data_IF_878308992316
#
_entry.id   IF_878308992316
#
_cell.length_a   1.000
_cell.length_b   1.000
_cell.length_c   1.000
_cell.angle_alpha   90.00
_cell.angle_beta   90.00
_cell.angle_gamma   90.00
#
_symmetry.space_group_name_H-M   'P 1'
#
loop_
_entity.id
_entity.type
_entity.pdbx_description
1 polymer ?
#
# COMPACT_ATOMS: atom_id res chain seq x y z
N UNK A 1 -27.32 -6.31 17.11
CA UNK A 1 -26.51 -6.02 15.67
C UNK A 1 -25.46 -6.80 15.12
N UNK A 2 -25.48 -6.98 14.22
CA UNK A 2 -24.77 -7.69 13.50
C UNK A 2 -23.50 -6.95 12.93
N UNK A 3 -22.42 -7.16 13.34
CA UNK A 3 -20.79 -7.05 13.12
C UNK A 3 -20.97 -6.94 11.55
N UNK A 4 -20.92 -8.27 11.40
CA UNK A 4 -20.37 -8.98 10.08
C UNK A 4 -21.39 -8.32 8.86
N UNK A 5 -22.24 -7.95 8.92
CA UNK A 5 -22.76 -7.16 8.09
C UNK A 5 -22.21 -5.80 7.49
N UNK A 6 -21.47 -5.06 8.69
CA UNK A 6 -21.03 -3.89 8.31
C UNK A 6 -19.45 -4.28 7.44
N UNK A 7 -19.24 -5.52 7.40
CA UNK A 7 -17.74 -4.79 6.42
C UNK A 7 -17.70 -6.05 5.08
N UNK A 8 -17.02 -5.45 4.27
CA UNK A 8 -17.31 -6.40 2.75
C UNK A 8 -15.33 -6.24 2.76
N UNK A 9 -15.27 -7.21 2.20
CA UNK A 9 -13.67 -8.01 1.51
C UNK A 9 -13.77 -8.79 0.69
N UNK A 10 -13.03 -8.30 -0.46
CA UNK A 10 -13.30 -8.80 -1.70
C UNK A 10 -11.80 -8.68 -2.18
N UNK A 11 -11.49 -9.87 -3.21
CA UNK A 11 -10.04 -10.04 -3.81
C UNK A 11 -10.28 -9.50 -5.49
N UNK A 12 -9.31 -8.58 -5.52
CA UNK A 12 -8.73 -8.34 -7.31
C UNK A 12 -7.95 -8.67 -7.04
N UNK A 13 -7.49 -9.85 -7.80
CA UNK A 13 -5.69 -10.42 -8.12
C UNK A 13 -4.97 -10.33 -6.44
N UNK A 14 -3.96 -9.98 -7.05
CA UNK A 14 -3.56 -9.27 -6.00
C UNK A 14 -3.41 -8.45 -4.94
N UNK A 15 -5.03 -7.45 -4.85
CA UNK A 15 -5.01 -6.70 -3.79
C UNK A 15 -6.81 -6.97 -3.36
N UNK A 16 -6.49 -6.36 -2.38
CA UNK A 16 -8.20 -6.83 -1.66
C UNK A 16 -8.50 -5.36 -1.44
N UNK A 17 -9.69 -5.30 -1.35
CA UNK A 17 -10.62 -3.95 -1.08
C UNK A 17 -11.40 -4.40 0.56
N UNK A 18 -11.35 -4.26 1.49
CA UNK A 18 -11.89 -4.01 2.75
C UNK A 18 -12.56 -2.68 2.58
N UNK A 19 -13.54 -2.75 3.32
CA UNK A 19 -14.89 -1.68 3.40
C UNK A 19 -15.51 -2.30 5.48
N UNK A 20 -15.04 -0.81 6.16
CA UNK A 20 -15.70 -1.23 7.25
C UNK A 20 -17.21 0.08 7.75
N UNK A 21 -18.40 -0.34 8.27
CA UNK A 21 -18.93 0.72 8.32
C UNK A 21 -18.47 1.00 10.41
N UNK A 22 -18.70 2.64 10.01
CA UNK A 22 -18.63 3.06 11.41
C UNK A 22 -19.66 4.11 11.62
N UNK A 23 -20.14 3.67 12.60
CA UNK A 23 -21.46 4.61 12.69
C UNK A 23 -22.44 4.69 11.54
N UNK A 24 -22.44 5.89 10.80
CA UNK A 24 -23.11 6.10 9.30
C UNK A 24 -21.74 6.42 8.36
N UNK A 25 -20.80 6.52 8.43
CA UNK A 25 -19.48 6.11 7.38
C UNK A 25 -19.09 4.77 6.87
N UNK A 26 -18.87 5.01 5.95
CA UNK A 26 -18.07 3.76 5.39
C UNK A 26 -16.68 3.96 4.83
N UNK A 27 -15.95 3.45 5.60
CA UNK A 27 -14.60 3.05 5.41
C UNK A 27 -13.44 2.33 4.58
N UNK A 28 -13.26 2.66 3.23
CA UNK A 28 -13.07 1.63 2.47
C UNK A 28 -10.86 1.98 2.51
N UNK A 29 -10.30 0.45 1.78
CA UNK A 29 -9.35 0.90 1.75
C UNK A 29 -8.83 0.21 1.09
N UNK A 30 -7.72 -0.25 0.24
CA UNK A 30 -7.12 -0.79 -0.71
C UNK A 30 -5.78 -1.82 -0.63
N UNK A 31 -5.35 -2.86 -0.53
CA UNK A 31 -4.45 -3.19 0.38
C UNK A 31 -3.97 -4.74 -0.20
N UNK A 32 -2.66 -4.50 0.14
CA UNK A 32 -2.31 -5.76 -0.24
C UNK A 32 -0.88 -6.53 1.16
N UNK A 33 -1.26 -7.57 1.30
CA UNK A 33 -0.33 -7.78 2.77
C UNK A 33 0.93 -9.25 2.05
N UNK A 34 2.37 -9.12 2.09
CA UNK A 34 2.91 -10.15 1.24
C UNK A 34 3.52 -10.98 2.97
N UNK A 35 3.96 -12.66 2.59
CA UNK A 35 4.24 -12.79 3.72
C UNK A 35 5.51 -14.15 3.47
N UNK A 36 6.29 -13.90 3.97
CA UNK A 36 7.68 -15.59 4.08
C UNK A 36 7.06 -16.39 3.76
N UNK A 37 7.91 -17.81 3.05
CA UNK A 37 7.76 -18.60 3.13
C UNK A 37 7.93 -19.23 5.10
N UNK A 38 7.60 -19.39 5.82
CA UNK A 38 6.53 -19.75 7.03
C UNK A 38 5.80 -18.67 7.79
N UNK A 39 5.28 -18.11 6.90
CA UNK A 39 3.97 -17.25 7.36
C UNK A 39 3.88 -15.73 7.78
N UNK A 40 5.43 -15.39 7.95
CA UNK A 40 5.65 -14.29 8.87
C UNK A 40 5.51 -13.37 7.71
N UNK A 41 4.38 -12.29 8.21
CA UNK A 41 4.49 -11.15 7.32
C UNK A 41 5.97 -10.05 6.77
N UNK A 42 5.90 -10.06 5.71
CA UNK A 42 7.02 -9.39 4.89
C UNK A 42 6.75 -7.88 4.88
N UNK A 43 5.86 -7.70 4.38
CA UNK A 43 5.48 -6.06 4.19
C UNK A 43 3.46 -5.79 3.91
N UNK A 44 3.73 -4.59 4.11
CA UNK A 44 1.96 -4.43 4.11
C UNK A 44 2.00 -3.35 3.09
N UNK A 45 0.74 -2.59 2.10
CA UNK A 45 0.45 -1.83 1.75
C UNK A 45 -1.16 -1.57 2.29
N UNK A 46 -1.43 -0.53 2.64
CA UNK A 46 -2.70 -0.22 2.51
C UNK A 46 -3.00 1.32 2.07
N UNK A 47 -4.40 1.51 1.26
CA UNK A 47 -4.12 2.84 0.07
C UNK A 47 -5.63 3.21 0.52
N UNK A 48 -6.08 4.00 0.80
CA UNK A 48 -7.65 4.71 0.82
C UNK A 48 -7.58 5.27 -0.41
N UNK A 49 -9.21 4.74 -0.74
CA UNK A 49 -9.54 5.69 -2.00
C UNK A 49 -10.19 6.63 -2.32
N UNK A 50 -9.99 7.41 -2.95
CA UNK A 50 -9.44 9.04 -2.71
C UNK A 50 -11.13 9.25 -3.58
N UNK A 51 -11.63 10.66 -3.04
CA UNK A 51 -12.78 11.43 -3.15
C UNK A 51 -12.40 12.53 -4.50
N UNK A 52 -11.16 12.50 -4.80
CA UNK A 52 -10.22 13.74 -5.54
C UNK A 52 -9.55 13.13 -6.76
N UNK A 53 -9.55 11.79 -6.73
CA UNK A 53 -8.33 11.25 -7.69
C UNK A 53 -7.01 10.97 -7.03
N UNK A 54 -6.96 11.61 -5.82
CA UNK A 54 -5.74 11.39 -5.04
C UNK A 54 -5.57 9.89 -3.98
N UNK A 55 -4.29 9.34 -4.01
CA UNK A 55 -4.76 7.86 -3.39
C UNK A 55 -3.77 8.39 -2.03
N UNK A 56 -4.04 7.74 -0.93
CA UNK A 56 -3.31 7.93 0.33
C UNK A 56 -3.24 7.08 1.20
N UNK A 57 -2.02 6.83 2.01
CA UNK A 57 -1.84 5.64 2.59
C UNK A 57 -0.62 5.64 3.19
N UNK A 58 -0.59 3.94 3.53
CA UNK A 58 1.05 3.88 4.54
C UNK A 58 1.27 2.28 3.75
N UNK A 59 2.44 2.09 3.98
CA UNK A 59 3.44 1.18 4.00
C UNK A 59 4.37 0.65 4.93
N UNK A 60 3.90 -0.35 5.10
CA UNK A 60 4.98 -0.74 6.37
C UNK A 60 5.84 -1.93 5.43
N UNK A 61 7.22 -1.70 5.77
CA UNK A 61 8.39 -2.39 5.39
C UNK A 61 9.04 -2.87 6.79
N UNK A 62 9.84 -4.54 6.57
CA UNK A 62 10.61 -5.37 7.82
C UNK A 62 11.07 -4.39 8.57
N UNK A 63 12.06 -4.41 10.05
CA UNK A 63 12.86 -3.93 10.38
C UNK A 63 14.27 -4.00 9.68
N UNK A 64 15.17 -3.72 10.60
CA UNK A 64 16.46 -3.73 10.14
C UNK A 64 17.00 -2.79 8.88
N UNK A 65 15.99 -1.82 8.34
CA UNK A 65 16.58 -0.98 7.17
C UNK A 65 16.94 0.30 7.59
N UNK A 66 18.06 1.27 7.01
CA UNK A 66 18.51 2.53 7.75
C UNK A 66 17.30 2.85 7.54
N UNK A 67 17.38 3.83 8.45
CA UNK A 67 15.64 4.88 8.51
C UNK A 67 16.17 5.99 7.96
N UNK A 68 17.39 6.39 7.80
CA UNK A 68 17.82 7.69 7.67
C UNK A 68 17.89 7.79 5.88
N UNK A 69 18.57 6.71 5.33
CA UNK A 69 17.81 6.35 3.81
C UNK A 69 16.98 6.58 3.35
N UNK A 70 15.81 6.21 4.16
CA UNK A 70 14.38 6.72 3.66
C UNK A 70 14.37 5.28 2.10
N UNK A 71 13.30 5.28 1.87
CA UNK A 71 12.89 4.57 0.28
C UNK A 71 12.55 5.09 -0.74
N UNK A 72 12.93 4.93 -2.08
CA UNK A 72 12.90 5.32 -3.15
C UNK A 72 12.02 4.35 -4.24
N UNK A 73 11.08 5.09 -4.31
CA UNK A 73 9.77 4.31 -4.94
C UNK A 73 10.09 4.45 -6.58
N UNK A 74 9.54 3.07 -7.08
CA UNK A 74 9.80 3.02 -8.58
C UNK A 74 8.12 2.05 -9.05
N UNK A 75 7.81 2.42 -10.27
CA UNK A 75 6.89 1.29 -10.84
C UNK A 75 7.77 1.19 -12.04
N UNK A 76 7.88 0.33 -12.21
CA UNK A 76 8.73 -1.11 -12.83
C UNK A 76 9.77 -0.48 -12.84
N UNK A 77 10.61 0.56 -13.83
CA UNK A 77 12.10 0.72 -13.78
C UNK A 77 12.19 2.13 -13.81
N UNK A 78 10.89 2.43 -13.00
CA UNK A 78 10.80 3.90 -13.70
C UNK A 78 10.68 4.85 -12.34
N UNK A 79 11.85 5.69 -11.80
CA UNK A 79 11.23 6.32 -10.10
C UNK A 79 10.43 7.19 -10.07
N UNK A 80 9.64 6.82 -9.05
CA UNK A 80 7.92 7.83 -8.52
C UNK A 80 8.60 8.73 -7.65
N UNK A 81 8.30 10.31 -8.02
CA UNK A 81 8.86 11.27 -6.83
C UNK A 81 10.21 11.30 -6.25
N UNK A 82 10.19 11.53 -5.15
CA UNK A 82 11.41 11.77 -4.74
C UNK A 82 11.74 10.55 -3.22
N UNK A 83 12.72 10.30 -2.99
CA UNK A 83 12.64 9.43 -1.84
C UNK A 83 11.89 9.77 -0.61
N UNK A 84 11.38 8.79 -0.05
CA UNK A 84 10.10 8.59 1.19
C UNK A 84 10.95 8.75 2.38
N UNK A 85 10.28 9.34 3.19
CA UNK A 85 11.40 8.83 4.54
C UNK A 85 10.54 8.03 5.76
N UNK A 86 10.88 7.13 6.69
CA UNK A 86 9.98 6.46 7.53
C UNK A 86 9.96 7.72 8.69
N UNK A 87 8.36 7.56 8.93
CA UNK A 87 7.68 8.30 9.93
C UNK A 87 7.92 7.56 10.93
N UNK A 88 8.04 6.21 11.51
CA UNK A 88 7.99 5.98 12.37
C UNK A 88 8.19 4.26 12.43
N UNK A 89 8.32 3.11 13.51
CA UNK A 89 8.49 1.83 13.20
C UNK A 89 7.58 1.63 14.78
N UNK A 90 6.44 0.53 14.35
CA UNK A 90 5.41 -0.32 15.13
C UNK A 90 5.61 -1.82 15.05
N UNK A 91 4.94 -2.49 16.04
CA UNK A 91 5.21 -4.14 15.55
C UNK A 91 5.16 -4.28 14.39
N UNK A 92 4.46 -4.18 13.68
CA UNK A 92 4.17 -4.03 12.24
C UNK A 92 4.90 -3.53 11.29
N UNK A 93 6.33 -3.03 11.47
CA UNK A 93 7.12 -3.01 10.56
C UNK A 93 7.48 -1.17 10.69
N UNK A 94 7.86 -0.69 9.86
CA UNK A 94 8.56 0.30 10.35
C UNK A 94 7.67 1.34 8.41
N UNK A 95 7.21 2.05 9.01
CA UNK A 95 5.62 2.86 8.19
C UNK A 95 6.48 3.89 7.25
N UNK A 96 6.35 4.42 6.12
CA UNK A 96 6.47 5.05 5.24
C UNK A 96 4.59 5.60 4.71
N UNK A 97 4.81 7.01 5.02
CA UNK A 97 3.45 7.38 4.33
C UNK A 97 3.13 7.77 3.14
N UNK A 98 2.19 7.78 2.08
CA UNK A 98 2.01 7.81 1.24
C UNK A 98 1.04 8.88 0.72
N UNK A 99 1.59 9.23 -0.40
CA UNK A 99 0.72 10.27 -1.19
C UNK A 99 0.58 10.41 -2.54
N UNK A 100 -0.61 9.97 -3.13
CA UNK A 100 -0.19 9.78 -4.82
C UNK A 100 -1.44 10.91 -5.23
N UNK A 101 -0.56 11.44 -6.23
CA UNK A 101 -1.49 12.46 -6.83
C UNK A 101 -2.15 11.65 -7.78
N UNK A 102 -3.00 12.66 -8.74
CA UNK A 102 -4.21 11.95 -9.66
C UNK A 102 -2.90 11.02 -10.83
N UNK A 103 -1.52 11.52 -11.19
CA UNK A 103 -0.39 11.27 -12.41
C UNK A 103 0.35 9.84 -11.41
N UNK A 104 0.45 10.13 -10.65
CA UNK A 104 1.07 8.37 -9.66
C UNK A 104 -0.28 7.92 -9.99
N UNK A 105 -1.17 7.90 -9.71
CA UNK A 105 -2.50 6.96 -9.58
C UNK A 105 -2.40 6.07 -11.08
N UNK A 106 -2.56 6.63 -12.03
CA UNK A 106 -2.43 6.86 -13.07
C UNK A 106 -1.15 5.79 -13.70
N UNK A 107 0.11 6.43 -13.12
CA UNK A 107 1.00 5.20 -13.59
C UNK A 107 1.06 3.86 -12.59
N UNK A 108 0.56 4.09 -11.69
CA UNK A 108 0.08 2.80 -10.67
C UNK A 108 -0.78 1.82 -11.55
N UNK A 109 -1.69 2.60 -12.40
CA UNK A 109 -2.72 1.52 -12.84
C UNK A 109 -2.07 1.07 -14.06
N UNK A 110 -1.24 1.57 -14.70
CA UNK A 110 -0.43 1.22 -15.82
C UNK A 110 0.87 0.55 -15.83
N UNK A 111 1.41 -0.12 -14.52
CA UNK A 111 2.27 -0.04 -14.22
C UNK A 111 2.17 -2.00 -13.65
N UNK A 112 3.04 -2.90 -13.72
CA UNK A 112 3.24 -3.83 -13.16
C UNK A 112 3.89 -4.22 -12.00
N UNK A 113 4.50 -3.34 -11.60
CA UNK A 113 5.38 -3.25 -10.08
C UNK A 113 5.61 -2.07 -9.37
N UNK A 114 5.11 -1.83 -8.34
CA UNK A 114 5.44 -0.98 -7.12
C UNK A 114 6.74 -1.22 -6.42
N UNK A 115 8.11 -1.03 -7.30
CA UNK A 115 9.35 -1.40 -5.77
C UNK A 115 9.71 0.06 -5.39
N UNK A 116 10.03 -0.66 -3.60
CA UNK A 116 10.59 0.08 -2.41
C UNK A 116 12.26 -0.16 -2.47
N UNK A 117 12.96 0.81 -2.76
CA UNK A 117 14.36 0.54 -2.74
C UNK A 117 15.52 1.84 -1.50
N UNK A 118 15.32 0.33 -0.74
CA UNK A 118 15.85 0.62 0.33
C UNK A 118 17.46 0.05 0.73
N UNK A 119 17.63 0.58 1.67
CA UNK A 119 18.98 0.28 2.01
C UNK A 119 19.32 -0.73 3.30
N UNK A 120 19.50 -1.38 3.85
CA UNK A 120 19.77 -2.45 5.20
C UNK A 120 20.46 -2.04 6.54
N UNK A 121 20.54 -1.63 7.79
CA UNK A 121 21.46 -1.66 7.89
C UNK A 121 22.75 -1.40 8.32
N UNK A 122 23.25 -2.96 7.28
CA UNK A 122 24.38 -3.56 7.15
C UNK A 122 24.77 -2.44 6.10
N UNK A 123 24.13 -1.69 5.30
CA UNK A 123 24.63 -1.36 3.99
C UNK A 123 24.40 -1.85 2.92
N UNK A 124 23.60 -2.94 2.53
CA UNK A 124 23.25 -3.48 1.56
C UNK A 124 21.69 -3.36 1.12
N UNK A 125 21.84 -3.14 -0.07
CA UNK A 125 20.27 -2.90 -0.90
C UNK A 125 19.55 -4.08 -0.16
N UNK A 126 18.34 -3.46 -0.03
CA UNK A 126 17.00 -4.42 0.18
C UNK A 126 15.68 -3.68 -0.92
N UNK A 127 15.16 -4.66 -1.61
CA UNK A 127 14.56 -4.12 -2.67
C UNK A 127 12.89 -4.97 -2.37
N UNK A 128 11.84 -4.44 -2.36
CA UNK A 128 10.63 -5.10 -2.01
C UNK A 128 9.62 -4.31 -3.13
N UNK A 129 9.09 -5.71 -3.62
CA UNK A 129 8.43 -5.44 -4.97
C UNK A 129 6.80 -5.65 -4.44
N UNK A 130 6.25 -4.48 -4.66
CA UNK A 130 4.16 -4.61 -4.51
C UNK A 130 3.88 -5.06 -6.30
N UNK A 131 3.17 -6.42 -6.66
CA UNK A 131 2.46 -6.78 -7.81
C UNK A 131 1.48 -5.45 -7.81
N UNK A 132 1.24 -4.31 -9.03
CA UNK A 132 0.09 -3.90 -9.46
C UNK A 132 -1.03 -4.57 -10.08
N UNK A 133 -1.40 -5.90 -9.94
CA UNK A 133 -2.19 -6.91 -10.53
C UNK A 133 -3.45 -6.55 -9.91
N UNK A 134 -4.06 -6.20 -10.27
CA UNK A 134 -5.37 -5.62 -9.56
C UNK A 134 -5.71 -4.49 -9.25
N UNK A 135 -4.76 -3.62 -9.15
CA UNK A 135 -4.64 -2.22 -8.13
C UNK A 135 -5.84 -1.81 -8.59
N UNK A 136 -5.86 -1.28 -10.27
CA UNK A 136 -6.78 -0.24 -10.76
C UNK A 136 -8.37 -1.19 -10.43
N UNK A 137 -8.84 -2.59 -10.33
CA UNK A 137 -9.97 -2.88 -10.36
C UNK A 137 -9.85 -2.68 -8.58
N UNK A 138 -9.24 -2.85 -8.17
CA UNK A 138 -9.56 -3.18 -6.80
C UNK A 138 -10.14 -1.35 -5.91
N UNK A 139 -9.21 -0.35 -6.85
CA UNK A 139 -9.27 0.88 -6.80
C UNK A 139 -10.64 1.44 -7.17
N UNK A 140 -11.19 1.08 -7.97
CA UNK A 140 -12.48 1.26 -8.83
C UNK A 140 -13.71 0.86 -7.84
N UNK A 141 -13.21 -0.79 -7.85
CA UNK A 141 -14.35 -1.40 -6.38
C UNK A 141 -14.03 -0.56 -5.59
N UNK A 142 -13.46 0.18 -4.75
CA UNK A 142 -13.30 0.87 -3.59
C UNK A 142 -14.21 1.90 -3.34
N UNK A 143 -13.92 2.97 -5.29
CA UNK A 143 -14.78 4.04 -4.81
C UNK A 143 -16.03 3.42 -5.25
N UNK A 144 -16.56 2.97 -5.98
CA UNK A 144 -18.01 2.56 -5.74
C UNK A 144 -18.88 1.88 -4.65
N UNK A 145 -17.90 1.36 -3.86
CA UNK A 145 -18.72 1.07 -2.06
C UNK A 145 -18.20 2.21 -1.33
N UNK A 146 -18.04 3.15 -1.61
CA UNK A 146 -18.05 4.18 -0.87
C UNK A 146 -18.62 4.84 -1.46
N UNK A 147 -19.75 5.14 -2.13
CA UNK A 147 -20.97 5.96 -2.45
C UNK A 147 -22.49 5.05 -2.30
#
# INVERSE_FOLDING_TARGET
>A
MPVGASSINETYEDWRVVCVQSEQTRHCAVGQVQTQSGGQRLLAIELKAPASGKVTGTVALPFGLSLDRGAQMQIDDTPLGQAQRFRTCLPTGCLIDLDFDSAAVRRLRGGQALRFMTIADGGDEARFTISLRGFGQALDRAAILLN
#
